data_IF_707353611276
#
_entry.id   IF_707353611276
#
_cell.length_a   1.000
_cell.length_b   1.000
_cell.length_c   1.000
_cell.angle_alpha   90.00
_cell.angle_beta   90.00
_cell.angle_gamma   90.00
#
_symmetry.space_group_name_H-M   'P 1'
#
loop_
_entity.id
_entity.type
_entity.pdbx_description
1 polymer ?
#
# COMPACT_ATOMS: atom_id res chain seq x y z
N UNK A 1 21.03 13.00 -6.30
CA UNK A 1 19.30 13.46 -6.85
C UNK A 1 18.39 12.48 -6.66
N UNK A 2 17.87 12.96 -6.04
CA UNK A 2 16.17 11.99 -5.72
C UNK A 2 15.43 12.51 -6.09
N UNK A 3 14.99 11.10 -7.05
CA UNK A 3 13.10 11.68 -8.40
C UNK A 3 12.04 12.00 -7.19
N UNK A 4 11.16 12.62 -7.20
CA UNK A 4 10.14 12.80 -6.58
C UNK A 4 8.88 12.03 -7.26
N UNK A 5 8.50 10.78 -6.79
CA UNK A 5 7.72 10.02 -7.76
C UNK A 5 6.44 9.94 -6.64
N UNK A 6 5.37 10.84 -7.49
CA UNK A 6 3.84 10.55 -6.38
C UNK A 6 3.22 9.78 -6.80
N UNK A 7 2.51 8.85 -5.94
CA UNK A 7 1.24 7.59 -6.54
C UNK A 7 0.14 8.75 -6.45
N UNK A 8 -0.63 8.00 -6.99
CA UNK A 8 -2.46 8.15 -6.64
C UNK A 8 -3.38 7.03 -7.80
N UNK A 9 -4.22 6.53 -6.74
CA UNK A 9 -5.00 5.43 -7.15
C UNK A 9 -5.08 5.01 -5.66
N UNK A 10 -5.72 3.68 -6.06
CA UNK A 10 -5.97 2.23 -5.17
C UNK A 10 -5.80 0.84 -5.60
N UNK A 11 -4.85 -0.02 -4.84
CA UNK A 11 -5.38 -1.75 -4.90
C UNK A 11 -6.82 -1.85 -4.14
N UNK A 12 -7.91 -2.69 -4.85
CA UNK A 12 -9.01 -2.90 -3.69
C UNK A 12 -8.52 -4.03 -3.67
N UNK A 13 -9.22 -4.54 -2.52
CA UNK A 13 -8.58 -5.79 -1.62
C UNK A 13 -9.99 -6.79 -1.78
N UNK A 14 -10.00 -8.12 -1.91
CA UNK A 14 -11.44 -8.82 -2.16
C UNK A 14 -12.13 -9.19 -0.52
N UNK A 15 -11.32 -8.56 0.50
CA UNK A 15 -12.08 -8.80 1.48
C UNK A 15 -11.47 -7.62 2.63
N UNK A 16 -12.03 -6.90 3.56
CA UNK A 16 -10.97 -6.36 3.90
C UNK A 16 -10.24 -6.64 4.84
N UNK A 17 -9.50 -5.61 5.29
CA UNK A 17 -8.13 -6.52 6.58
C UNK A 17 -8.92 -6.58 7.55
N UNK A 18 -8.40 -7.21 8.56
CA UNK A 18 -8.38 -7.38 9.75
C UNK A 18 -7.70 -6.21 10.40
N UNK A 19 -8.17 -5.89 12.12
CA UNK A 19 -6.62 -4.89 12.69
C UNK A 19 -5.53 -5.71 12.77
N UNK A 20 -5.13 -6.79 12.87
CA UNK A 20 -3.97 -7.42 13.29
C UNK A 20 -3.65 -7.38 11.90
N UNK A 21 -3.89 -7.66 11.03
CA UNK A 21 -3.49 -7.59 9.50
C UNK A 21 -2.61 -6.55 8.88
N UNK A 22 -3.69 -5.61 9.39
CA UNK A 22 -3.49 -3.88 8.72
C UNK A 22 -2.28 -3.24 9.74
N UNK A 23 -1.90 -3.78 10.91
CA UNK A 23 -0.88 -3.41 11.96
C UNK A 23 0.49 -4.08 12.03
N UNK A 24 0.63 -5.44 10.93
CA UNK A 24 1.34 -5.78 10.52
C UNK A 24 2.09 -5.35 8.83
N UNK A 25 0.89 -4.64 8.36
CA UNK A 25 1.68 -3.66 7.29
C UNK A 25 2.16 -2.07 7.44
N UNK A 26 1.51 -1.74 8.66
CA UNK A 26 1.83 -0.13 9.20
C UNK A 26 3.10 -0.44 9.72
N UNK A 27 3.80 -1.58 10.85
CA UNK A 27 4.82 -1.74 11.21
C UNK A 27 5.84 -1.97 10.03
N UNK A 28 5.83 -2.46 8.96
CA UNK A 28 6.32 -2.56 8.10
C UNK A 28 6.94 -1.28 7.57
N UNK A 29 6.22 -0.34 7.60
CA UNK A 29 5.77 1.40 7.21
C UNK A 29 6.44 1.88 7.77
N UNK A 30 6.45 1.89 9.05
CA UNK A 30 7.15 2.55 9.46
C UNK A 30 8.68 2.02 10.41
N UNK A 31 9.20 0.65 10.14
CA UNK A 31 10.32 0.17 10.47
C UNK A 31 10.13 -1.05 9.24
N UNK A 32 11.21 -0.81 8.34
CA UNK A 32 11.18 -1.71 7.14
C UNK A 32 11.90 -3.22 8.13
N UNK A 33 12.62 -2.65 9.34
CA UNK A 33 13.55 -3.80 9.95
C UNK A 33 12.98 -4.65 10.39
N UNK A 34 11.19 -4.93 10.63
CA UNK A 34 10.33 -5.75 11.07
C UNK A 34 10.62 -6.72 10.33
N UNK A 35 11.02 -6.80 8.84
CA UNK A 35 11.10 -7.88 8.34
C UNK A 35 12.21 -8.37 7.89
N UNK A 36 12.46 -9.38 7.80
CA UNK A 36 13.34 -10.43 7.56
C UNK A 36 14.30 -9.86 6.90
N UNK A 37 15.71 -9.75 6.53
CA UNK A 37 16.76 -8.75 5.52
C UNK A 37 16.79 -9.57 4.04
N UNK A 38 16.26 -10.71 4.22
CA UNK A 38 16.01 -11.45 3.03
C UNK A 38 14.59 -11.19 2.69
N UNK A 39 13.99 -11.51 2.98
CA UNK A 39 12.06 -11.55 2.39
C UNK A 39 12.02 -9.55 2.02
N UNK A 40 13.03 -8.86 2.29
CA UNK A 40 12.46 -6.93 1.92
C UNK A 40 12.81 -6.68 0.94
N UNK A 41 12.98 -5.46 0.27
CA UNK A 41 13.21 -4.44 -0.53
C UNK A 41 14.52 -3.99 0.06
N UNK A 42 15.97 -3.84 -0.90
CA UNK A 42 17.76 -3.38 0.39
C UNK A 42 17.45 -2.17 0.56
N UNK A 43 17.06 -1.20 -0.17
CA UNK A 43 17.41 0.41 0.09
C UNK A 43 15.87 1.26 0.26
N UNK A 44 14.84 1.23 0.58
CA UNK A 44 13.79 1.91 0.72
C UNK A 44 12.75 1.56 1.49
N UNK A 45 11.65 2.40 1.91
CA UNK A 45 10.94 2.36 3.25
C UNK A 45 9.65 1.91 2.24
N UNK A 46 9.08 0.94 2.92
CA UNK A 46 7.51 0.78 2.62
C UNK A 46 6.93 1.98 2.56
N UNK A 47 6.09 2.54 1.65
CA UNK A 47 5.28 3.11 1.47
C UNK A 47 3.49 3.14 0.74
N UNK A 48 3.40 1.62 0.85
CA UNK A 48 2.29 0.71 0.36
C UNK A 48 1.82 0.51 2.31
N UNK A 49 0.24 1.08 2.02
CA UNK A 49 -0.41 1.12 3.48
C UNK A 49 -1.81 0.87 3.09
N UNK A 50 -2.62 -0.09 4.34
CA UNK A 50 -4.08 -0.30 4.20
C UNK A 50 -4.47 1.40 3.94
N UNK A 51 -6.12 1.72 3.18
CA UNK A 51 -6.94 3.02 3.66
C UNK A 51 -7.20 2.69 4.94
N UNK A 52 -8.07 3.58 5.00
CA UNK A 52 -8.92 3.76 6.38
C UNK A 52 -9.70 3.04 6.63
N UNK A 53 -10.36 2.68 5.61
CA UNK A 53 -11.57 1.61 5.12
C UNK A 53 -11.16 0.01 5.11
N UNK A 54 -9.76 -0.03 5.02
CA UNK A 54 -9.08 -1.73 5.17
C UNK A 54 -9.28 -2.35 4.09
N UNK A 55 -9.91 -1.93 3.33
CA UNK A 55 -10.42 -2.64 2.07
C UNK A 55 -9.71 -2.00 0.61
N UNK A 56 -9.03 -1.36 0.81
CA UNK A 56 -7.94 -0.37 0.09
C UNK A 56 -6.33 -0.92 0.43
N UNK A 57 -5.38 -0.81 -0.59
CA UNK A 57 -3.95 -0.60 -0.41
C UNK A 57 -3.49 0.87 -1.39
N UNK A 58 -3.05 2.07 -0.80
CA UNK A 58 -3.02 3.12 -1.15
C UNK A 58 -1.28 3.38 -0.89
N UNK A 59 -0.77 4.76 -1.34
CA UNK A 59 0.28 5.35 -1.35
C UNK A 59 0.33 6.34 0.33
N UNK A 60 0.93 6.33 1.29
CA UNK A 60 0.71 7.00 2.36
C UNK A 60 1.34 8.50 2.22
N UNK A 61 2.13 8.96 1.03
CA UNK A 61 2.09 10.16 0.69
C UNK A 61 3.78 11.16 1.14
N UNK A 62 4.25 10.09 2.46
CA UNK A 62 5.53 10.49 2.81
C UNK A 62 6.87 10.93 2.59
N UNK A 63 7.43 10.03 1.45
CA UNK A 63 8.70 10.24 1.46
C UNK A 63 8.67 9.56 -0.14
N UNK A 64 10.13 9.89 -0.84
CA UNK A 64 10.24 9.26 -2.32
C UNK A 64 10.69 7.48 -2.10
N UNK A 65 9.83 7.63 -2.70
CA UNK A 65 9.67 5.90 -3.22
C UNK A 65 10.44 4.98 -4.39
N UNK A 66 11.25 4.62 -3.78
CA UNK A 66 12.60 4.10 -5.12
C UNK A 66 12.23 2.83 -5.33
N UNK A 67 11.97 1.77 -4.32
CA UNK A 67 11.53 0.25 -4.56
C UNK A 67 9.80 0.00 -4.57
N UNK A 68 9.39 0.84 -5.41
CA UNK A 68 7.88 0.62 -4.99
C UNK A 68 7.24 -0.70 -5.67
N UNK A 69 7.78 -1.08 -7.23
CA UNK A 69 7.66 -2.20 -7.29
C UNK A 69 7.83 -3.60 -6.34
N UNK A 70 9.44 -3.30 -6.21
CA UNK A 70 9.40 -4.40 -5.79
C UNK A 70 8.77 -4.79 -4.15
N UNK A 71 8.50 -3.22 -3.14
CA UNK A 71 7.72 -3.40 -2.20
C UNK A 71 6.01 -3.76 -2.27
N UNK A 72 5.34 -3.20 -3.29
CA UNK A 72 4.46 -4.09 -3.74
C UNK A 72 4.37 -5.35 -3.86
N UNK A 73 5.21 -6.01 -4.92
CA UNK A 73 5.13 -7.24 -4.98
C UNK A 73 5.28 -8.25 -3.13
N UNK A 74 6.51 -7.30 -2.68
CA UNK A 74 6.37 -8.20 -1.37
C UNK A 74 4.88 -8.06 -0.59
N UNK A 75 4.53 -6.87 -0.94
CA UNK A 75 2.70 -6.73 -0.22
C UNK A 75 1.73 -7.68 -0.88
N UNK A 76 1.88 -7.60 -2.00
CA UNK A 76 1.11 -8.32 -2.60
C UNK A 76 1.18 -10.02 -2.21
N UNK A 77 2.28 -10.65 -1.99
CA UNK A 77 2.62 -12.07 -1.82
C UNK A 77 2.13 -11.95 -0.09
N UNK A 78 2.67 -11.13 0.48
CA UNK A 78 2.02 -11.38 1.78
C UNK A 78 0.44 -11.25 2.16
N UNK A 79 -0.10 -10.31 1.10
CA UNK A 79 -1.69 -10.81 1.19
C UNK A 79 -1.88 -11.91 0.69
N UNK A 80 -1.20 -12.75 -0.68
CA UNK A 80 -1.91 -13.42 -1.03
C UNK A 80 -1.46 -14.66 0.13
N UNK A 81 -0.88 -14.70 1.06
CA UNK A 81 -0.68 -15.64 1.90
C UNK A 81 -1.68 -15.39 3.24
N UNK A 82 -2.41 -14.52 3.37
CA UNK A 82 -3.35 -14.11 4.51
C UNK A 82 -4.65 -14.82 3.51
N UNK A 83 -5.12 -15.38 2.08
CA UNK A 83 -5.43 -14.61 1.56
C UNK A 83 -6.59 -14.16 1.15
N UNK A 84 -6.09 -12.84 0.58
CA UNK A 84 -6.34 -11.56 0.26
C UNK A 84 -5.81 -11.16 -0.85
N UNK A 85 -6.14 -10.95 -1.97
CA UNK A 85 -6.32 -10.61 -3.18
C UNK A 85 -6.45 -9.18 -3.75
N UNK A 86 -5.64 -8.57 -3.89
CA UNK A 86 -5.66 -7.09 -4.75
C UNK A 86 -5.92 -6.69 -6.03
N UNK A 87 -6.74 -6.25 -6.66
CA UNK A 87 -7.24 -5.11 -8.11
C UNK A 87 -7.33 -4.41 -8.27
N UNK A 88 -6.77 -3.36 -9.35
CA UNK A 88 -6.49 -1.82 -9.06
C UNK A 88 -5.43 -1.34 -10.04
N UNK A 89 -5.23 0.19 -10.60
CA UNK A 89 -4.75 0.86 -10.99
C UNK A 89 -4.08 1.89 -9.97
N UNK A 90 -2.53 1.75 -10.08
CA UNK A 90 -1.75 1.99 -9.45
C UNK A 90 -1.12 3.52 -10.05
N UNK A 91 -1.11 5.45 -10.65
CA UNK A 91 -0.67 6.00 -10.99
C UNK A 91 0.38 6.46 -10.78
N UNK A 92 1.53 6.95 -11.25
CA UNK A 92 2.74 7.02 -10.92
C UNK A 92 3.20 8.68 -11.87
N UNK A 93 3.56 9.89 -10.94
CA UNK A 93 4.10 10.56 -11.56
C UNK A 93 5.69 11.28 -11.01
N UNK A 94 6.12 11.21 -11.99
CA UNK A 94 7.75 11.77 -11.56
C UNK A 94 7.81 13.08 -11.99
N UNK A 95 9.07 13.73 -12.01
CA UNK A 95 9.44 15.23 -12.27
C UNK A 95 9.00 15.86 -13.60
N UNK A 96 9.13 14.61 -14.66
CA UNK A 96 8.77 15.36 -15.89
C UNK A 96 7.60 15.16 -16.38
N UNK A 97 7.26 15.83 -17.24
CA UNK A 97 5.49 16.09 -18.05
C UNK A 97 5.56 14.39 -18.52
N UNK A 98 6.35 13.69 -19.27
CA UNK A 98 6.42 12.79 -19.73
C UNK A 98 6.80 10.99 -18.77
N UNK A 99 7.20 11.54 -17.79
CA UNK A 99 7.36 10.66 -16.07
C UNK A 99 6.14 10.27 -15.66
N UNK A 100 5.77 9.38 -16.67
CA UNK A 100 3.63 9.21 -15.97
C UNK A 100 4.14 7.67 -16.10
N UNK A 101 3.39 6.98 -15.36
CA UNK A 101 2.81 5.62 -16.02
C UNK A 101 1.68 5.30 -14.92
N UNK A 102 1.59 3.64 -14.84
CA UNK A 102 0.69 2.93 -14.52
C UNK A 102 1.05 1.94 -13.93
N UNK A 103 0.52 0.73 -12.86
CA UNK A 103 1.06 -0.16 -11.62
C UNK A 103 -0.36 -0.72 -12.06
N UNK A 104 -0.66 -1.76 -13.16
CA UNK A 104 -1.70 -2.16 -12.90
C UNK A 104 -1.96 -3.75 -12.61
N UNK A 105 -2.86 -4.30 -11.68
CA UNK A 105 -2.91 -5.16 -10.48
C UNK A 105 -3.82 -5.96 -10.75
N UNK A 106 -3.65 -7.16 -11.25
CA UNK A 106 -4.94 -7.81 -10.99
C UNK A 106 -5.14 -9.22 -10.50
N UNK A 107 -5.76 -9.77 -9.69
CA UNK A 107 -5.51 -10.84 -8.54
C UNK A 107 -4.12 -10.76 -8.23
N UNK A 108 -3.49 -9.89 -7.77
CA UNK A 108 -2.34 -9.48 -7.03
C UNK A 108 -1.35 -9.92 -7.97
N UNK A 109 -1.51 -10.12 -9.55
CA UNK A 109 -0.73 -10.11 -10.45
C UNK A 109 -0.09 -8.92 -11.03
N UNK A 110 1.28 -7.92 -10.95
CA UNK A 110 2.06 -6.89 -11.26
C UNK A 110 1.95 -6.86 -12.81
N UNK A 111 1.41 -5.75 -13.76
CA UNK A 111 1.65 -5.72 -14.81
C UNK A 111 2.21 -3.85 -14.91
N UNK A 112 3.49 -3.45 -15.42
CA UNK A 112 3.91 -1.65 -15.41
C UNK A 112 3.72 -1.22 -16.46
N UNK A 113 3.28 -0.10 -16.89
CA UNK A 113 2.64 -0.05 -17.93
C UNK A 113 3.29 2.05 -18.28
N UNK A 114 3.74 2.19 -19.51
CA UNK A 114 4.12 3.70 -19.81
C UNK A 114 2.66 4.39 -20.16
N UNK A 115 1.53 3.95 -19.89
CA UNK A 115 0.35 4.77 -20.57
C UNK A 115 -0.22 5.73 -19.49
N UNK A 116 -0.63 7.07 -19.80
CA UNK A 116 -1.87 7.61 -19.11
C UNK A 116 -3.30 6.80 -18.87
N UNK A 117 -3.56 6.55 -17.86
CA UNK A 117 -4.64 6.79 -17.40
C UNK A 117 -5.67 7.76 -16.27
N UNK A 118 -6.28 8.14 -16.25
CA UNK A 118 -7.16 8.96 -15.23
C UNK A 118 -6.73 8.52 -13.80
N UNK A 119 -6.57 8.92 -12.76
CA UNK A 119 -6.45 8.69 -11.37
C UNK A 119 -7.89 8.21 -11.05
N UNK A 120 -7.48 6.93 -10.17
CA UNK A 120 -8.39 6.44 -9.59
C UNK A 120 -9.03 7.27 -8.49
N UNK A 121 -10.42 7.22 -7.56
CA UNK A 121 -10.98 7.66 -6.68
C UNK A 121 -9.77 7.76 -5.39
N UNK A 122 -10.08 9.24 -4.67
CA UNK A 122 -9.11 8.77 -3.37
C UNK A 122 -9.26 8.37 -1.95
N UNK A 123 -8.14 7.48 -1.53
CA UNK A 123 -8.80 6.37 -0.93
C UNK A 123 -7.36 7.11 0.30
N UNK A 124 -8.05 7.57 1.79
CA UNK A 124 -6.92 7.83 2.81
C UNK A 124 -5.84 6.56 3.06
N UNK A 125 -5.04 7.14 3.12
CA UNK A 125 -3.77 6.28 3.70
C UNK A 125 -4.24 5.93 5.35
N UNK A 126 -3.92 4.40 6.05
CA UNK A 126 -4.43 4.39 7.61
C UNK A 126 -2.88 4.79 8.02
N UNK A 127 -3.25 5.22 9.02
CA UNK A 127 -1.50 5.69 10.22
C UNK A 127 -2.54 4.75 11.49
N UNK A 128 -1.17 4.24 11.89
CA UNK A 128 -1.24 4.04 13.20
C UNK A 128 -1.76 4.47 14.47
N UNK A 129 -2.09 5.62 14.68
CA UNK A 129 -3.03 6.57 15.37
C UNK A 129 -4.24 6.07 15.18
N UNK A 130 -4.77 6.12 13.59
CA UNK A 130 -5.39 5.86 13.45
C UNK A 130 -6.47 4.38 13.72
N UNK A 131 -5.27 3.26 13.92
CA UNK A 131 -5.55 1.83 13.67
C UNK A 131 -5.21 1.73 15.08
N UNK A 132 -4.67 2.34 16.16
CA UNK A 132 -4.93 2.83 17.54
C UNK A 132 -6.50 3.01 18.12
N UNK A 133 -6.92 3.78 17.47
CA UNK A 133 -8.54 4.33 17.57
C UNK A 133 -9.37 3.55 17.04
N UNK A 134 -9.29 2.75 16.31
CA UNK A 134 -10.43 1.83 15.62
C UNK A 134 -10.13 0.67 16.94
N UNK A 135 -8.83 -0.02 16.93
CA UNK A 135 -8.76 -1.26 17.87
C UNK A 135 -9.48 -0.76 19.43
N UNK A 136 -9.16 0.65 19.55
CA UNK A 136 -9.99 1.15 21.39
C UNK A 136 -11.69 0.95 21.14
N UNK A 137 -11.85 1.83 19.95
CA UNK A 137 -13.34 1.62 19.85
C UNK A 137 -13.77 0.04 19.47
N UNK A 138 -13.16 -1.05 19.15
CA UNK A 138 -13.77 -1.95 18.86
C UNK A 138 -13.83 -2.72 20.11
N UNK A 139 -12.68 -2.36 21.09
CA UNK A 139 -13.08 -3.04 22.64
C UNK A 139 -14.59 -2.51 23.42
N UNK A 140 -14.59 -1.00 23.02
CA UNK A 140 -15.73 -0.74 23.32
C UNK A 140 -17.17 -0.83 23.11
N UNK A 141 -16.97 -2.20 21.85
CA UNK A 141 -18.22 -2.17 21.67
C UNK A 141 -18.71 -3.16 22.17
N UNK A 142 -20.15 -3.42 22.76
CA UNK A 142 -20.05 -4.49 23.80
C UNK A 142 -20.54 -5.40 22.89
N UNK A 143 -20.26 -7.06 22.99
CA UNK A 143 -21.00 -8.18 22.19
C UNK A 143 -22.16 -7.99 22.27
N UNK A 144 -22.98 -8.30 21.01
CA UNK A 144 -24.31 -7.91 20.93
C UNK A 144 -25.01 -9.17 21.39
#
# INVERSE_FOLDING_TARGET
>A
MGYDTKFSGALKLSRALTLPEAAVILEANEDPDTIPAEDRPARSYMQWVPSETLDHIVYDGNEKFYDYVPWLTWLLAHLKSLGVTATGTLHWSGESAGDTGTIDVLDSDITVRSRKSPAGDPHKPLTLQALQAMAFAALKKPAA
#
